data_IF_677570475943
#
_entry.id   IF_677570475943
#
_cell.length_a   1.000
_cell.length_b   1.000
_cell.length_c   1.000
_cell.angle_alpha   90.00
_cell.angle_beta   90.00
_cell.angle_gamma   90.00
#
_symmetry.space_group_name_H-M   'P 1'
#
loop_
_entity.id
_entity.type
_entity.pdbx_description
1 polymer ?
#
# COMPACT_ATOMS: atom_id res chain seq x y z
N UNK A 1 28.51 31.39 -34.45
CA UNK A 1 27.92 30.72 -33.20
C UNK A 1 27.21 29.24 -32.87
N UNK A 2 27.99 28.51 -32.60
CA UNK A 2 27.25 26.99 -32.77
C UNK A 2 26.29 27.00 -32.00
N UNK A 3 24.79 26.48 -32.50
CA UNK A 3 24.14 25.35 -31.63
C UNK A 3 24.66 24.80 -31.43
N UNK A 4 24.73 24.39 -29.64
CA UNK A 4 24.74 23.22 -29.33
C UNK A 4 23.09 22.63 -29.02
N UNK A 5 22.99 21.42 -29.63
CA UNK A 5 21.62 20.52 -29.78
C UNK A 5 21.74 20.16 -27.91
N UNK A 6 20.98 20.67 -27.21
CA UNK A 6 20.80 20.63 -26.19
C UNK A 6 19.98 19.20 -26.48
N UNK A 7 20.80 17.85 -26.05
CA UNK A 7 20.36 16.76 -25.41
C UNK A 7 18.80 17.07 -24.95
N UNK A 8 17.50 16.71 -25.27
CA UNK A 8 16.26 16.51 -24.13
C UNK A 8 17.23 15.77 -22.65
N UNK A 9 17.06 16.31 -22.09
CA UNK A 9 17.23 16.06 -20.32
C UNK A 9 16.49 14.48 -20.23
N UNK A 10 16.96 13.35 -20.19
CA UNK A 10 16.38 12.09 -20.23
C UNK A 10 15.51 12.13 -18.97
N UNK A 11 14.45 11.63 -18.85
CA UNK A 11 13.86 11.91 -17.57
C UNK A 11 14.64 10.37 -16.82
N UNK A 12 14.93 10.94 -15.66
CA UNK A 12 15.45 9.91 -14.66
C UNK A 12 13.85 9.25 -13.96
N UNK A 13 13.55 8.12 -13.38
CA UNK A 13 13.00 7.40 -12.66
C UNK A 13 12.38 7.63 -11.92
N UNK A 14 13.12 8.69 -10.66
CA UNK A 14 12.82 9.50 -9.92
C UNK A 14 11.35 10.72 -9.95
N UNK A 15 12.04 11.70 -11.01
CA UNK A 15 10.81 12.24 -11.84
C UNK A 15 9.70 11.67 -12.53
N UNK A 16 9.72 10.18 -13.05
CA UNK A 16 8.41 9.81 -13.72
C UNK A 16 7.69 9.08 -12.51
N UNK A 17 8.34 9.09 -11.27
CA UNK A 17 7.69 8.31 -10.18
C UNK A 17 6.49 9.30 -10.02
N UNK A 18 7.72 10.89 -9.72
CA UNK A 18 6.81 11.65 -8.74
C UNK A 18 6.01 12.39 -9.66
N UNK A 19 5.98 12.35 -11.27
CA UNK A 19 4.86 12.44 -12.13
C UNK A 19 3.80 11.22 -11.94
N UNK A 20 3.90 9.88 -11.49
CA UNK A 20 3.22 9.26 -11.32
C UNK A 20 2.41 9.22 -10.34
N UNK A 21 3.03 9.59 -8.80
CA UNK A 21 2.11 10.19 -8.25
C UNK A 21 1.47 11.46 -7.94
N UNK A 22 1.44 12.38 -8.97
CA UNK A 22 1.08 13.31 -9.15
C UNK A 22 -0.33 13.09 -10.00
N UNK A 23 -0.73 12.41 -10.76
CA UNK A 23 -1.52 11.83 -11.76
C UNK A 23 -2.20 11.06 -10.54
N UNK A 24 -1.65 10.17 -9.50
CA UNK A 24 -2.64 9.75 -8.85
C UNK A 24 -3.33 10.39 -7.61
N UNK A 25 -2.81 11.12 -7.57
CA UNK A 25 -3.15 12.48 -6.00
C UNK A 25 -4.14 13.16 -6.90
N UNK A 26 -3.91 13.41 -8.15
CA UNK A 26 -5.00 13.99 -8.89
C UNK A 26 -6.22 13.10 -9.06
N UNK A 27 -6.43 11.75 -9.33
CA UNK A 27 -7.45 10.63 -9.15
C UNK A 27 -8.11 10.91 -8.30
N UNK A 28 -7.68 11.80 -6.68
CA UNK A 28 -8.00 11.77 -5.77
C UNK A 28 -8.26 10.20 -4.77
N UNK A 29 -7.24 9.40 -5.22
CA UNK A 29 -6.68 8.17 -4.52
C UNK A 29 -6.47 9.07 -2.59
N UNK A 30 -7.27 7.78 -1.92
CA UNK A 30 -7.34 8.19 -0.37
C UNK A 30 -5.98 7.89 0.31
N UNK A 31 -5.91 9.07 1.29
CA UNK A 31 -4.34 9.53 1.85
C UNK A 31 -3.49 7.82 2.61
N UNK A 32 -4.47 7.05 2.97
CA UNK A 32 -3.55 5.89 3.31
C UNK A 32 -3.00 5.36 1.90
N UNK A 33 -3.51 4.93 0.94
CA UNK A 33 -3.20 4.47 -0.23
C UNK A 33 -2.09 4.97 -0.82
N UNK A 34 -2.68 6.52 -0.91
CA UNK A 34 -1.15 7.54 -1.26
C UNK A 34 -0.03 7.02 -0.47
N UNK A 35 0.09 7.02 0.51
CA UNK A 35 0.88 6.89 1.72
C UNK A 35 1.78 5.40 1.28
N UNK A 36 0.97 4.08 0.49
CA UNK A 36 1.43 2.77 0.33
C UNK A 36 2.47 3.01 -0.57
N UNK A 37 1.52 4.07 -1.57
CA UNK A 37 2.17 4.36 -3.14
C UNK A 37 3.67 4.64 -2.56
N UNK A 38 3.61 5.91 -2.13
CA UNK A 38 5.09 6.60 -1.84
C UNK A 38 5.73 6.42 -0.80
N UNK A 39 5.32 4.99 -0.36
CA UNK A 39 6.51 4.44 0.53
C UNK A 39 7.19 2.84 -0.35
N UNK A 40 5.74 2.31 -1.34
CA UNK A 40 6.90 1.46 -1.82
C UNK A 40 7.60 2.00 -3.29
N UNK A 41 7.20 3.35 -3.70
CA UNK A 41 7.76 3.70 -4.99
C UNK A 41 9.76 4.19 -4.06
N UNK A 42 9.15 5.06 -3.02
CA UNK A 42 10.53 5.09 -2.64
C UNK A 42 11.75 4.32 -1.77
N UNK A 43 10.98 3.17 -1.72
CA UNK A 43 11.90 1.43 -1.60
C UNK A 43 12.43 0.77 -2.49
N UNK A 44 11.43 1.14 -4.07
CA UNK A 44 12.09 0.73 -5.35
C UNK A 44 12.96 1.65 -5.79
N UNK A 45 12.84 2.89 -5.63
CA UNK A 45 13.94 4.09 -6.43
C UNK A 45 15.12 3.70 -5.21
N UNK A 46 15.46 3.41 -3.99
CA UNK A 46 16.65 3.25 -2.99
C UNK A 46 17.54 2.06 -3.54
N UNK A 47 16.51 1.00 -4.07
CA UNK A 47 17.21 -0.29 -4.75
C UNK A 47 17.70 -0.26 -6.25
N UNK A 48 17.20 0.82 -6.84
CA UNK A 48 17.49 1.02 -8.43
C UNK A 48 18.67 1.58 -8.39
N UNK A 49 19.03 1.88 -9.58
CA UNK A 49 19.87 2.75 -10.36
C UNK A 49 19.55 4.05 -10.98
N UNK A 50 18.24 4.51 -10.59
CA UNK A 50 17.54 5.56 -10.51
C UNK A 50 17.15 5.60 -12.62
N UNK A 51 16.87 4.66 -13.22
CA UNK A 51 17.13 4.96 -14.81
C UNK A 51 15.87 4.13 -15.52
N UNK A 52 15.69 4.86 -16.34
CA UNK A 52 14.58 4.45 -17.40
C UNK A 52 14.86 3.74 -18.34
N UNK A 53 16.64 3.29 -18.38
CA UNK A 53 16.86 2.32 -19.94
C UNK A 53 16.25 1.26 -19.37
N UNK A 54 15.87 0.68 -20.65
CA UNK A 54 14.97 -0.50 -20.42
C UNK A 54 15.90 -2.26 -19.95
N UNK A 55 17.07 -2.20 -19.97
CA UNK A 55 17.75 -3.22 -19.43
C UNK A 55 18.02 -3.25 -17.87
N UNK A 56 18.47 -2.05 -17.68
CA UNK A 56 18.52 -1.31 -16.09
C UNK A 56 17.32 -1.49 -15.58
N UNK A 57 16.36 -0.89 -15.57
CA UNK A 57 15.31 -0.81 -15.70
C UNK A 57 14.62 -2.54 -15.44
N UNK A 58 14.65 -3.25 -16.27
CA UNK A 58 14.09 -4.70 -15.93
C UNK A 58 14.82 -5.38 -14.81
N UNK A 59 16.38 -5.31 -14.46
CA UNK A 59 17.20 -5.43 -13.59
C UNK A 59 16.82 -5.22 -12.34
N UNK A 60 16.43 -4.32 -12.24
CA UNK A 60 16.17 -3.24 -11.12
C UNK A 60 14.98 -3.87 -10.63
N UNK A 61 13.57 -3.90 -11.56
CA UNK A 61 12.43 -4.81 -11.38
C UNK A 61 12.62 -6.49 -10.63
N UNK A 62 13.10 -6.81 -11.63
CA UNK A 62 13.79 -7.92 -10.93
C UNK A 62 14.43 -9.00 -9.61
N UNK A 63 15.42 -7.88 -9.83
CA UNK A 63 16.29 -7.29 -8.29
C UNK A 63 15.10 -7.36 -6.91
N UNK A 64 14.37 -6.34 -7.10
CA UNK A 64 13.48 -5.75 -6.36
C UNK A 64 12.72 -6.98 -5.76
N UNK A 65 12.04 -7.23 -6.96
CA UNK A 65 10.91 -8.99 -6.46
C UNK A 65 12.17 -9.73 -5.59
N UNK A 66 12.76 -10.47 -6.59
CA UNK A 66 13.47 -11.27 -5.88
C UNK A 66 14.12 -11.27 -4.27
N UNK A 67 14.36 -10.16 -3.56
CA UNK A 67 15.07 -9.48 -2.79
C UNK A 67 13.44 -9.06 -1.13
N UNK A 68 12.10 -9.50 -2.25
CA UNK A 68 11.26 -9.84 -1.02
C UNK A 68 10.77 -11.25 -0.52
N UNK A 69 11.19 -11.68 0.66
CA UNK A 69 11.79 -13.05 1.00
C UNK A 69 10.16 -14.07 0.87
N UNK A 70 10.08 -14.90 0.67
CA UNK A 70 8.74 -15.74 0.86
C UNK A 70 8.18 -15.44 2.02
N UNK A 71 7.53 -14.70 1.63
CA UNK A 71 6.23 -14.79 2.75
C UNK A 71 4.76 -14.57 2.49
N UNK A 72 3.95 -13.98 3.56
CA UNK A 72 2.27 -13.40 3.04
C UNK A 72 2.54 -12.96 1.72
N UNK A 73 1.30 -13.89 0.83
CA UNK A 73 0.94 -13.07 -0.22
C UNK A 73 0.74 -11.68 -0.07
N UNK A 74 0.13 -11.62 0.84
CA UNK A 74 -0.07 -9.27 1.03
C UNK A 74 1.09 -8.83 0.89
N UNK A 75 2.33 -9.30 1.41
CA UNK A 75 3.73 -8.74 1.81
C UNK A 75 4.15 -8.68 0.03
N UNK A 76 4.04 -9.88 -0.72
CA UNK A 76 4.39 -9.60 -2.05
C UNK A 76 3.57 -8.91 -3.19
N UNK A 77 1.89 -8.96 -3.12
CA UNK A 77 0.88 -8.62 -3.53
C UNK A 77 1.04 -6.84 -3.67
N UNK A 78 0.88 -6.51 -2.98
CA UNK A 78 1.21 -4.89 -2.45
C UNK A 78 1.91 -4.10 -3.23
N UNK A 79 3.54 -4.55 -2.65
CA UNK A 79 4.49 -4.04 -3.79
C UNK A 79 3.87 -4.35 -5.00
N UNK A 80 3.54 -5.66 -5.84
CA UNK A 80 3.51 -6.03 -7.17
C UNK A 80 2.42 -5.01 -7.48
N UNK A 81 1.12 -4.71 -7.07
CA UNK A 81 0.08 -3.57 -7.57
C UNK A 81 0.76 -2.45 -7.77
N UNK A 82 1.20 -1.75 -6.57
CA UNK A 82 1.99 -0.52 -6.69
C UNK A 82 2.86 -0.66 -8.28
N UNK A 83 3.93 -1.36 -7.97
CA UNK A 83 5.04 -1.12 -9.10
C UNK A 83 4.54 -1.15 -10.71
N UNK A 84 3.41 -2.62 -10.39
CA UNK A 84 2.48 -2.86 -11.49
C UNK A 84 1.85 -1.48 -12.69
N UNK A 85 1.31 -0.77 -11.51
CA UNK A 85 0.37 0.50 -11.83
C UNK A 85 1.26 1.28 -12.53
N UNK A 86 2.53 1.47 -11.88
CA UNK A 86 3.71 2.33 -12.27
C UNK A 86 4.14 2.31 -13.76
N UNK A 87 4.73 0.83 -14.03
CA UNK A 87 4.82 0.61 -15.12
C UNK A 87 3.86 0.78 -16.24
N UNK A 88 2.78 0.26 -15.89
CA UNK A 88 1.66 0.44 -16.99
C UNK A 88 1.10 1.56 -17.16
N UNK A 89 1.57 2.81 -16.62
CA UNK A 89 1.46 4.15 -16.90
C UNK A 89 2.77 4.58 -17.47
N UNK A 90 3.91 4.21 -17.28
CA UNK A 90 5.28 4.79 -17.64
C UNK A 90 5.22 3.92 -19.35
N UNK A 91 4.63 2.89 -19.63
CA UNK A 91 4.11 2.34 -21.18
C UNK A 91 3.72 3.22 -21.52
N UNK A 92 1.85 3.76 -20.67
CA UNK A 92 1.21 4.50 -21.67
C UNK A 92 1.59 6.21 -21.87
N UNK A 93 2.56 6.36 -21.20
CA UNK A 93 3.67 7.53 -21.30
C UNK A 93 4.26 7.66 -22.23
N UNK A 94 4.63 6.48 -22.74
CA UNK A 94 5.65 6.10 -23.98
C UNK A 94 7.48 5.89 -23.53
N UNK A 95 7.43 6.31 -21.94
CA UNK A 95 8.68 6.31 -20.96
C UNK A 95 9.50 4.46 -21.23
N UNK A 96 8.82 3.85 -21.24
CA UNK A 96 8.68 2.72 -21.70
C UNK A 96 8.44 1.61 -22.92
N UNK A 97 9.21 1.02 -23.48
CA UNK A 97 8.57 0.08 -24.77
C UNK A 97 8.24 -0.80 -24.07
N UNK A 98 8.10 -1.50 -23.08
CA UNK A 98 7.62 -3.12 -22.65
C UNK A 98 7.48 -2.84 -21.42
N UNK A 99 6.52 -3.57 -20.44
CA UNK A 99 6.52 -3.77 -18.88
C UNK A 99 6.80 -5.15 -18.60
N UNK A 100 8.21 -4.47 -17.67
CA UNK A 100 9.40 -5.70 -17.30
C UNK A 100 8.32 -7.27 -16.66
N UNK A 101 7.25 -6.76 -15.84
CA UNK A 101 6.64 -7.64 -15.08
C UNK A 101 6.09 -8.39 -15.98
N UNK A 102 5.03 -7.81 -16.90
CA UNK A 102 3.84 -8.56 -18.27
C UNK A 102 5.17 -9.62 -18.95
N UNK A 103 6.31 -9.29 -19.66
CA UNK A 103 7.33 -9.95 -20.33
C UNK A 103 7.81 -11.31 -19.32
N UNK A 104 7.90 -11.27 -17.86
CA UNK A 104 8.67 -12.32 -17.39
C UNK A 104 7.70 -12.72 -16.83
N UNK A 105 5.89 -12.60 -16.87
CA UNK A 105 4.85 -13.27 -16.50
C UNK A 105 4.81 -13.19 -14.89
N UNK A 106 5.39 -12.40 -14.46
CA UNK A 106 5.61 -12.37 -12.64
C UNK A 106 3.83 -12.05 -12.28
N UNK A 107 3.27 -13.15 -11.69
CA UNK A 107 2.12 -12.83 -11.23
C UNK A 107 1.96 -12.66 -9.75
N UNK A 108 0.38 -12.00 -9.07
CA UNK A 108 0.40 -11.97 -8.11
C UNK A 108 0.49 -13.30 -7.20
N UNK A 109 0.74 -12.95 -6.21
CA UNK A 109 0.77 -14.64 -5.24
C UNK A 109 -0.88 -14.98 -4.77
N UNK A 110 -1.42 -16.47 -4.87
CA UNK A 110 -2.73 -16.45 -4.30
C UNK A 110 -2.57 -16.33 -2.59
N UNK A 111 -3.72 -15.53 -2.52
CA UNK A 111 -4.02 -15.36 -1.56
C UNK A 111 -5.76 -16.08 -0.73
N UNK A 112 -4.95 -17.31 0.18
CA UNK A 112 -6.03 -18.16 0.29
C UNK A 112 -7.07 -17.31 1.21
N UNK A 113 -6.76 -16.54 1.64
CA UNK A 113 -7.92 -15.66 2.82
C UNK A 113 -7.93 -16.43 4.17
N UNK A 114 -7.04 -16.83 4.36
CA UNK A 114 -7.27 -17.81 5.93
C UNK A 114 -7.34 -17.24 6.84
N UNK A 115 -8.39 -16.15 7.15
CA UNK A 115 -8.42 -15.54 8.12
C UNK A 115 -9.77 -16.42 8.69
N UNK A 116 -9.03 -17.13 10.00
CA UNK A 116 -9.96 -18.19 10.46
C UNK A 116 -10.73 -17.25 11.68
N UNK A 117 -12.50 -17.59 11.40
CA UNK A 117 -13.40 -17.08 12.52
C UNK A 117 -13.16 -17.61 13.95
N UNK A 118 -13.33 -15.61 14.42
CA UNK A 118 -13.06 -16.14 15.95
C UNK A 118 -14.41 -17.22 16.18
N UNK A 119 -13.97 -18.47 17.27
CA UNK A 119 -15.17 -18.76 17.80
C UNK A 119 -15.83 -17.99 18.70
N UNK A 120 -17.12 -17.89 18.94
CA UNK A 120 -18.18 -17.65 20.49
C UNK A 120 -17.60 -17.87 21.90
N UNK A 121 -17.03 -19.01 21.81
CA UNK A 121 -16.23 -19.55 23.47
C UNK A 121 -15.10 -18.66 23.55
N UNK A 122 -14.21 -18.38 22.40
CA UNK A 122 -13.08 -17.41 22.76
C UNK A 122 -12.75 -16.14 23.02
N UNK A 123 -13.92 -15.26 22.33
CA UNK A 123 -14.62 -14.61 22.54
C UNK A 123 -15.14 -14.14 23.68
N UNK A 124 -15.83 -15.04 24.07
CA UNK A 124 -16.63 -14.93 25.54
C UNK A 124 -15.55 -14.74 26.61
N UNK A 125 -14.52 -15.87 26.55
CA UNK A 125 -13.59 -16.01 27.71
C UNK A 125 -12.60 -14.39 27.47
N UNK A 126 -12.51 -13.98 26.15
CA UNK A 126 -11.75 -12.77 25.77
C UNK A 126 -12.61 -11.63 26.88
N UNK A 127 -14.05 -11.96 26.55
CA UNK A 127 -14.60 -10.60 27.22
C UNK A 127 -15.04 -10.92 28.54
N UNK A 128 -14.29 -11.50 29.18
CA UNK A 128 -14.29 -11.83 30.55
C UNK A 128 -13.25 -12.02 31.50
N UNK A 129 -12.50 -11.70 30.47
CA UNK A 129 -10.90 -11.29 31.14
C UNK A 129 -10.66 -9.76 31.23
N UNK A 130 -11.65 -9.26 30.98
CA UNK A 130 -11.43 -7.55 31.01
C UNK A 130 -12.14 -6.92 32.10
N UNK A 131 -10.75 -6.36 33.18
CA UNK A 131 -11.21 -5.73 34.52
C UNK A 131 -12.73 -4.76 34.27
N UNK A 132 -13.44 -5.15 34.47
CA UNK A 132 -14.71 -3.88 34.06
C UNK A 132 -14.65 -3.19 35.85
N UNK A 133 -14.00 -3.70 36.74
CA UNK A 133 -14.17 -2.87 37.55
C UNK A 133 -13.14 -1.20 37.76
N UNK A 134 -12.28 -1.11 36.97
CA UNK A 134 -12.00 -0.07 36.16
C UNK A 134 -12.69 0.62 35.04
N UNK A 135 -11.99 2.22 35.19
CA UNK A 135 -12.68 2.50 33.49
C UNK A 135 -11.75 2.17 32.16
N UNK A 136 -11.15 1.50 32.53
CA UNK A 136 -10.16 1.39 31.20
C UNK A 136 -10.77 0.00 30.85
N UNK A 137 -11.28 -0.86 31.99
CA UNK A 137 -11.62 -2.46 31.48
C UNK A 137 -12.88 -2.31 31.18
N UNK A 138 -13.61 -1.56 31.86
CA UNK A 138 -14.96 -1.13 31.24
C UNK A 138 -15.17 -0.72 30.02
N UNK A 139 -14.45 0.60 29.77
CA UNK A 139 -14.62 0.89 28.34
C UNK A 139 -13.95 -0.04 27.08
N UNK A 140 -12.99 -0.24 27.27
CA UNK A 140 -12.34 -1.64 27.14
C UNK A 140 -13.61 -2.60 26.21
N UNK A 141 -14.04 -3.42 27.00
CA UNK A 141 -15.59 -4.20 27.07
C UNK A 141 -16.53 -3.71 26.27
N UNK A 142 -16.71 -2.34 26.79
CA UNK A 142 -18.66 -2.06 26.20
C UNK A 142 -17.97 -1.48 24.36
N UNK A 143 -16.24 -1.36 24.32
CA UNK A 143 -16.11 -1.10 22.88
C UNK A 143 -16.21 -2.50 22.21
N UNK A 144 -15.56 -3.48 22.74
CA UNK A 144 -15.83 -5.16 21.87
C UNK A 144 -16.91 -5.53 21.93
N UNK A 145 -17.68 -5.04 23.43
CA UNK A 145 -19.78 -5.39 22.51
C UNK A 145 -20.06 -4.80 21.73
N UNK A 146 -19.85 -3.51 21.63
CA UNK A 146 -20.26 -2.40 20.76
C UNK A 146 -20.03 -3.39 19.49
N UNK A 147 -18.83 -3.03 19.11
CA UNK A 147 -18.21 -3.69 17.76
C UNK A 147 -18.63 -5.40 16.93
N UNK A 148 -19.03 -6.06 18.23
CA UNK A 148 -19.52 -7.51 18.34
C UNK A 148 -20.99 -7.79 17.80
N UNK A 149 -22.17 -6.13 18.46
CA UNK A 149 -23.36 -6.15 18.22
C UNK A 149 -24.16 -5.71 16.92
N UNK A 150 -23.00 -4.85 16.51
CA UNK A 150 -23.60 -3.58 15.12
C UNK A 150 -23.74 -4.65 13.53
N UNK A 151 -24.84 -5.39 13.29
CA UNK A 151 -25.31 -5.68 11.82
C UNK A 151 -24.48 -5.17 10.89
N UNK A 152 -24.19 -4.02 11.16
CA UNK A 152 -23.16 -3.42 10.34
C UNK A 152 -21.96 -3.71 10.64
N UNK A 153 -21.01 -4.61 10.25
CA UNK A 153 -19.88 -4.02 10.31
C UNK A 153 -18.70 -2.61 10.01
N UNK A 154 -19.46 -1.49 11.45
CA UNK A 154 -18.40 -0.32 10.93
C UNK A 154 -17.08 -0.46 11.30
N UNK A 155 -16.35 0.32 10.57
CA UNK A 155 -15.13 0.50 10.41
C UNK A 155 -14.41 0.97 12.08
N UNK A 156 -12.97 0.95 12.30
CA UNK A 156 -12.53 1.38 13.67
C UNK A 156 -12.47 2.66 13.42
N UNK A 157 -12.30 3.27 12.09
CA UNK A 157 -12.29 4.57 11.93
C UNK A 157 -13.58 5.43 11.85
N UNK A 158 -14.43 4.76 11.70
CA UNK A 158 -15.63 5.24 11.59
C UNK A 158 -16.65 5.62 13.22
N UNK A 159 -16.11 4.89 14.12
CA UNK A 159 -16.04 5.08 15.62
C UNK A 159 -15.59 6.38 15.90
N UNK A 160 -14.68 6.50 15.34
CA UNK A 160 -13.65 7.95 16.06
C UNK A 160 -14.10 9.22 15.48
N UNK A 161 -14.53 9.03 14.04
CA UNK A 161 -15.24 10.31 14.23
C UNK A 161 -16.77 10.51 14.50
N UNK A 162 -17.02 9.58 15.19
CA UNK A 162 -18.77 9.61 15.61
C UNK A 162 -18.90 10.21 17.08
N UNK A 163 -18.04 10.29 17.68
CA UNK A 163 -17.32 10.79 18.85
C UNK A 163 -17.29 11.91 19.18
N UNK A 164 -17.98 12.90 19.45
CA UNK A 164 -17.83 13.77 20.16
C UNK A 164 -16.93 14.21 21.00
N UNK A 165 -15.68 14.52 20.82
CA UNK A 165 -14.78 15.04 21.91
C UNK A 165 -15.67 15.95 23.17
N UNK A 166 -15.70 15.64 24.40
CA UNK A 166 -16.25 16.32 25.50
C UNK A 166 -15.55 17.80 25.60
N UNK A 167 -16.44 18.81 25.37
CA UNK A 167 -15.44 20.10 25.55
C UNK A 167 -15.11 20.11 27.28
N UNK A 168 -13.74 20.03 26.98
CA UNK A 168 -13.34 20.39 28.33
C UNK A 168 -13.85 21.81 28.95
N UNK A 169 -14.87 21.71 29.72
CA UNK A 169 -14.68 23.05 30.62
C UNK A 169 -13.83 22.60 31.74
#
# INVERSE_FOLDING_TARGET
>A
MRMVKMKPKSMDLETAMQKFLLVKESQHTGEETMKDYRNCLARFLADSHNSLDYPLLKSDVLTFFAAIPDTSPARYNKPFQTINAFLNWALEQELIGKNPIKVHKLHKRRDDGNIKPLPVDKLQAFLASLDKSTYTGLRDYVICMQCSSTKESRRRSDWQSSTPLPSAR
#
